data_IF_571320355739
#
_entry.id   IF_571320355739
#
_cell.length_a   1.000
_cell.length_b   1.000
_cell.length_c   1.000
_cell.angle_alpha   90.00
_cell.angle_beta   90.00
_cell.angle_gamma   90.00
#
_symmetry.space_group_name_H-M   'P 1'
#
loop_
_entity.id
_entity.type
_entity.pdbx_description
1 polymer ?
#
# COMPACT_ATOMS: atom_id res chain seq x y z
N UNK A 1 12.69 -2.63 -47.15
CA UNK A 1 11.16 -2.15 -45.90
C UNK A 1 10.70 -2.42 -45.14
N UNK A 2 9.41 -3.19 -45.63
CA UNK A 2 8.70 -4.11 -44.84
C UNK A 2 9.10 -4.82 -44.16
N UNK A 3 10.70 -5.38 -43.97
CA UNK A 3 10.89 -6.19 -42.45
C UNK A 3 11.52 -4.92 -41.50
N UNK A 4 11.87 -3.93 -41.74
CA UNK A 4 12.42 -2.98 -40.78
C UNK A 4 10.73 -2.99 -40.22
N UNK A 5 10.19 -2.09 -40.91
CA UNK A 5 8.47 -2.01 -40.24
C UNK A 5 7.87 -2.59 -39.54
N UNK A 6 8.10 -4.32 -39.63
CA UNK A 6 7.67 -5.38 -39.22
C UNK A 6 8.25 -5.55 -37.91
N UNK A 7 9.55 -5.21 -37.51
CA UNK A 7 10.86 -5.35 -36.57
C UNK A 7 10.11 -4.05 -35.44
N UNK A 8 10.44 -2.90 -35.74
CA UNK A 8 9.78 -1.70 -35.20
C UNK A 8 8.54 -2.22 -34.92
N UNK A 9 7.10 -2.63 -35.32
CA UNK A 9 5.78 -2.80 -35.15
C UNK A 9 6.29 -3.73 -33.83
N UNK A 10 6.56 -5.56 -34.24
CA UNK A 10 6.83 -6.15 -32.61
C UNK A 10 7.65 -5.24 -31.78
N UNK A 11 8.78 -4.38 -31.71
CA UNK A 11 9.31 -3.89 -30.79
C UNK A 11 8.82 -3.00 -29.74
N UNK A 12 7.37 -2.57 -30.79
CA UNK A 12 6.11 -1.34 -30.00
C UNK A 12 5.39 -2.37 -29.64
N UNK A 13 4.87 -3.21 -29.72
CA UNK A 13 3.81 -4.01 -29.77
C UNK A 13 4.27 -4.93 -27.94
N UNK A 14 6.01 -4.97 -27.89
CA UNK A 14 6.43 -5.59 -27.20
C UNK A 14 6.59 -4.76 -26.00
N UNK A 15 6.89 -3.67 -26.73
CA UNK A 15 7.06 -2.43 -25.27
C UNK A 15 5.68 -2.12 -24.78
N UNK A 16 4.59 -2.34 -25.50
CA UNK A 16 3.20 -1.51 -24.97
C UNK A 16 2.74 -2.46 -24.34
N UNK A 17 3.30 -3.97 -24.01
CA UNK A 17 2.76 -5.47 -23.51
C UNK A 17 2.92 -5.25 -21.98
N UNK A 18 4.21 -4.60 -22.19
CA UNK A 18 5.06 -4.34 -20.85
C UNK A 18 4.74 -3.06 -19.94
N UNK A 19 4.21 -2.32 -20.54
CA UNK A 19 3.78 -1.13 -19.76
C UNK A 19 2.12 -1.58 -19.38
N UNK A 20 1.32 -2.46 -20.05
CA UNK A 20 -0.05 -2.86 -19.23
C UNK A 20 -0.22 -4.21 -18.28
N UNK A 21 1.54 -4.62 -18.41
CA UNK A 21 1.21 -5.77 -17.13
C UNK A 21 2.11 -4.69 -15.91
N UNK A 22 2.78 -4.13 -16.13
CA UNK A 22 2.76 -3.20 -14.65
C UNK A 22 1.68 -1.81 -14.57
N UNK A 23 1.04 -2.74 -13.35
CA UNK A 23 0.00 -1.51 -12.93
C UNK A 23 0.67 -0.31 -12.52
N UNK A 24 -0.14 0.65 -12.69
CA UNK A 24 0.00 2.14 -12.73
C UNK A 24 1.38 2.76 -11.64
N UNK A 25 1.64 2.21 -11.41
CA UNK A 25 2.39 3.06 -9.89
C UNK A 25 3.55 1.97 -9.46
N UNK A 26 3.73 0.83 -9.64
CA UNK A 26 5.06 -0.37 -9.56
C UNK A 26 5.99 0.21 -9.16
N UNK A 27 7.09 1.80 -10.67
CA UNK A 27 7.68 1.92 -10.09
C UNK A 27 8.03 2.85 -8.90
N UNK A 28 7.01 3.16 -8.26
CA UNK A 28 7.32 3.94 -6.75
C UNK A 28 7.25 3.12 -5.57
N UNK A 29 6.78 2.12 -5.19
CA UNK A 29 6.44 1.15 -4.72
C UNK A 29 6.92 -0.42 -5.18
N UNK A 30 7.93 -0.47 -5.82
CA UNK A 30 8.31 -2.09 -6.09
C UNK A 30 8.23 -3.52 -5.08
N UNK A 31 8.15 -3.09 -3.86
CA UNK A 31 8.04 -4.21 -3.43
C UNK A 31 6.54 -4.26 -2.59
N UNK A 32 6.10 -3.59 -3.42
CA UNK A 32 4.35 -3.66 -3.08
C UNK A 32 4.08 -5.32 -2.87
N UNK A 33 4.29 -5.96 -4.56
CA UNK A 33 3.52 -7.20 -4.46
C UNK A 33 4.12 -8.46 -3.89
N UNK A 34 5.34 -8.06 -3.11
CA UNK A 34 6.31 -8.95 -2.35
C UNK A 34 5.44 -8.88 -0.53
N UNK A 35 5.02 -7.52 -0.12
CA UNK A 35 4.27 -7.52 1.16
C UNK A 35 2.93 -8.35 0.80
N UNK A 36 1.81 -7.60 -0.47
CA UNK A 36 1.19 -8.45 -0.74
C UNK A 36 0.59 -10.09 -0.36
N UNK A 37 1.96 -10.14 -1.03
CA UNK A 37 2.00 -12.20 -0.78
C UNK A 37 2.59 -12.54 0.71
N UNK A 38 3.48 -11.52 1.53
CA UNK A 38 3.62 -12.38 2.67
C UNK A 38 2.36 -12.06 3.46
N UNK A 39 1.24 -11.05 3.00
CA UNK A 39 0.00 -10.83 4.19
C UNK A 39 -1.15 -11.69 3.83
N UNK A 40 -0.83 -12.38 2.56
CA UNK A 40 -2.02 -12.92 2.07
C UNK A 40 -2.45 -13.94 2.92
N UNK A 41 -4.01 -13.72 3.21
CA UNK A 41 -4.66 -15.03 4.33
C UNK A 41 -5.44 -15.71 3.37
N UNK A 42 -6.68 -16.53 3.84
CA UNK A 42 -7.59 -17.10 3.24
C UNK A 42 -8.37 -16.14 2.71
N UNK A 43 -8.63 -14.87 3.31
CA UNK A 43 -9.92 -14.09 2.85
C UNK A 43 -9.01 -12.91 2.15
N UNK A 44 -9.90 -11.94 1.46
CA UNK A 44 -9.07 -10.65 1.31
C UNK A 44 -8.86 -9.77 2.83
N UNK A 45 -10.05 -9.82 3.37
CA UNK A 45 -10.20 -8.98 4.98
C UNK A 45 -9.12 -9.96 5.85
N UNK A 46 -9.00 -11.15 5.91
CA UNK A 46 -7.51 -11.58 6.58
C UNK A 46 -6.19 -11.09 6.09
N UNK A 47 -6.16 -11.02 4.58
CA UNK A 47 -5.11 -10.47 4.10
C UNK A 47 -4.42 -8.49 4.55
N UNK A 48 -5.61 -7.63 4.64
CA UNK A 48 -5.83 -6.44 4.61
C UNK A 48 -5.19 -6.34 6.11
N UNK A 49 -6.21 -7.25 7.09
CA UNK A 49 -5.69 -7.73 8.81
C UNK A 49 -3.86 -7.47 9.01
N UNK A 50 -3.64 -8.36 8.28
CA UNK A 50 -2.32 -9.39 7.79
C UNK A 50 -1.66 -7.59 7.68
N UNK A 51 -1.92 -7.34 6.72
CA UNK A 51 -1.49 -5.82 5.73
C UNK A 51 -0.89 -4.95 7.46
N UNK A 52 -1.95 -4.80 8.35
CA UNK A 52 -2.23 -3.91 9.21
C UNK A 52 -1.41 -4.28 10.06
N UNK A 53 -0.93 -5.47 10.68
CA UNK A 53 0.35 -6.07 11.74
C UNK A 53 1.57 -4.97 11.01
N UNK A 54 1.86 -5.86 9.65
CA UNK A 54 2.98 -5.24 9.00
C UNK A 54 3.29 -3.59 8.83
N UNK A 55 2.10 -3.15 8.94
CA UNK A 55 2.03 -1.81 8.70
C UNK A 55 2.83 -1.03 10.17
N UNK A 56 1.84 -1.28 11.40
CA UNK A 56 2.58 -1.46 12.59
C UNK A 56 3.77 -1.39 13.16
N UNK A 57 4.18 -2.73 12.73
CA UNK A 57 5.48 -2.61 13.26
C UNK A 57 6.74 -1.93 12.39
N UNK A 58 6.63 -1.76 10.90
CA UNK A 58 7.24 -0.72 10.19
C UNK A 58 7.05 0.58 10.50
N UNK A 59 5.86 1.41 11.20
CA UNK A 59 5.95 2.37 12.01
C UNK A 59 6.63 2.72 13.34
N UNK A 60 6.51 1.70 13.55
CA UNK A 60 6.96 1.07 14.98
C UNK A 60 8.87 1.71 15.12
N UNK A 61 9.51 0.54 13.74
CA UNK A 61 10.77 0.43 13.40
C UNK A 61 11.46 1.66 12.73
N UNK A 62 10.42 2.09 12.31
CA UNK A 62 10.75 3.78 11.58
C UNK A 62 11.36 5.02 12.56
N UNK A 63 10.52 4.70 13.64
CA UNK A 63 11.14 5.67 14.50
C UNK A 63 12.31 6.23 15.10
N UNK A 64 12.20 7.46 15.09
CA UNK A 64 13.56 7.99 15.31
C UNK A 64 14.85 7.74 14.36
N UNK A 65 13.99 7.23 13.24
CA UNK A 65 15.20 7.14 12.47
C UNK A 65 15.30 8.09 10.80
N UNK A 66 15.56 8.80 9.79
CA UNK A 66 15.32 9.49 9.04
C UNK A 66 15.97 9.35 7.64
N UNK A 67 15.15 10.24 6.63
CA UNK A 67 15.03 10.35 5.16
C UNK A 67 14.11 9.10 4.86
N UNK A 68 15.26 8.24 3.96
CA UNK A 68 14.42 6.96 3.52
C UNK A 68 15.10 5.48 3.86
N UNK A 69 14.63 6.11 5.43
CA UNK A 69 15.38 4.74 6.02
C UNK A 69 14.51 3.45 5.53
N UNK A 70 15.17 2.33 5.82
CA UNK A 70 14.82 0.99 5.45
C UNK A 70 13.31 0.51 5.85
N UNK A 71 13.15 1.28 7.38
CA UNK A 71 11.49 0.92 7.86
C UNK A 71 10.65 2.31 7.57
N UNK A 72 10.57 2.75 6.89
CA UNK A 72 10.16 3.73 6.40
C UNK A 72 9.67 3.63 4.62
N UNK A 73 10.82 2.97 4.31
CA UNK A 73 10.64 2.31 2.66
C UNK A 73 9.72 1.06 2.35
N UNK A 74 9.68 0.28 4.05
CA UNK A 74 8.99 -0.72 3.80
C UNK A 74 7.45 -0.29 3.99
N UNK A 75 7.26 0.74 5.03
CA UNK A 75 5.74 1.41 5.49
C UNK A 75 5.54 1.58 3.79
N UNK A 76 6.08 2.33 3.18
CA UNK A 76 5.67 3.00 2.08
C UNK A 76 5.35 1.83 0.84
N UNK A 77 5.86 0.71 0.93
CA UNK A 77 5.83 -0.09 0.40
C UNK A 77 4.07 -1.07 0.58
N UNK A 78 4.40 -1.33 2.00
CA UNK A 78 3.18 -1.83 2.59
C UNK A 78 1.89 -1.28 2.64
N UNK A 79 2.04 0.33 3.03
CA UNK A 79 0.79 0.94 2.68
C UNK A 79 0.51 0.88 1.20
N UNK A 80 0.89 0.55 0.15
CA UNK A 80 0.52 0.69 -1.42
C UNK A 80 -0.34 -1.04 -1.61
N UNK A 81 0.73 -1.80 -1.18
CA UNK A 81 -0.03 -3.26 -0.50
C UNK A 81 -1.57 -3.31 -0.35
N UNK A 82 -1.59 -2.32 0.76
CA UNK A 82 -2.69 -2.36 1.29
C UNK A 82 -3.90 -1.49 0.50
N UNK A 83 -3.63 -0.97 -0.19
CA UNK A 83 -4.14 0.22 -0.83
C UNK A 83 -4.80 -0.52 -1.74
N UNK A 84 -3.85 -1.37 -2.26
CA UNK A 84 -4.08 -2.26 -3.57
C UNK A 84 -5.26 -3.39 -3.18
N UNK A 85 -4.75 -4.14 -2.10
CA UNK A 85 -5.49 -5.29 -1.57
C UNK A 85 -6.59 -4.60 -1.09
N UNK A 86 -7.47 -3.65 -1.03
CA UNK A 86 -8.27 -2.90 -0.49
C UNK A 86 -9.75 -3.38 -1.47
N UNK A 87 -9.23 -3.80 -2.78
CA UNK A 87 -10.22 -4.45 -3.75
C UNK A 87 -10.48 -6.08 -3.34
N UNK A 88 -9.98 -6.60 -2.72
CA UNK A 88 -9.88 -8.05 -2.69
C UNK A 88 -11.07 -8.62 -1.68
N UNK A 89 -11.80 -7.63 -1.10
CA UNK A 89 -12.56 -8.20 -0.48
C UNK A 89 -14.17 -8.80 -1.15
N UNK A 90 -15.11 -9.47 -0.50
CA UNK A 90 -16.19 -9.78 -1.56
C UNK A 90 -17.03 -8.40 -2.04
N UNK A 91 -18.00 -8.52 -3.35
CA UNK A 91 -19.28 -7.57 -3.45
C UNK A 91 -20.15 -7.33 -2.17
N UNK A 92 -20.34 -8.03 -1.48
CA UNK A 92 -21.13 -8.47 -0.09
C UNK A 92 -20.41 -7.76 1.03
N UNK A 93 -19.17 -7.93 0.97
CA UNK A 93 -18.24 -7.71 2.35
C UNK A 93 -17.79 -6.03 2.05
N UNK A 94 -18.26 -5.44 0.68
CA UNK A 94 -18.21 -3.83 0.35
C UNK A 94 -19.15 -3.05 0.42
N UNK A 95 -20.56 -4.10 0.58
CA UNK A 95 -21.64 -3.20 1.05
C UNK A 95 -21.98 -2.88 2.32
N UNK A 96 -21.23 -3.28 3.39
CA UNK A 96 -20.96 -3.29 5.08
C UNK A 96 -20.82 -1.63 4.56
N UNK A 97 -21.14 -1.63 6.16
CA UNK A 97 -20.91 -0.26 6.95
C UNK A 97 -19.37 -0.18 6.99
N UNK A 98 -19.19 -1.37 7.87
CA UNK A 98 -17.54 -1.28 8.43
C UNK A 98 -17.02 -1.19 7.01
N UNK A 99 -16.91 -2.05 5.99
CA UNK A 99 -16.07 -1.63 5.04
C UNK A 99 -16.20 -0.26 4.43
N UNK A 100 -16.90 0.31 4.19
CA UNK A 100 -17.06 1.82 4.41
C UNK A 100 -16.62 2.69 5.25
N UNK A 101 -16.17 2.77 6.07
CA UNK A 101 -15.63 3.03 7.21
C UNK A 101 -14.01 2.45 7.11
N UNK A 102 -13.58 1.59 6.58
CA UNK A 102 -12.05 1.14 6.15
C UNK A 102 -11.79 1.86 5.35
N UNK A 103 -12.41 2.17 4.38
CA UNK A 103 -12.08 3.07 2.98
C UNK A 103 -12.33 4.33 3.54
N UNK A 104 -12.55 4.61 4.74
CA UNK A 104 -12.40 6.26 4.79
C UNK A 104 -10.93 6.56 6.14
N UNK A 105 -10.83 5.38 6.81
CA UNK A 105 -9.77 5.27 7.37
C UNK A 105 -8.63 5.27 6.38
N UNK A 106 -8.69 4.36 5.45
CA UNK A 106 -7.66 4.69 4.19
C UNK A 106 -7.30 6.00 3.62
N UNK A 107 -8.56 6.57 3.07
CA UNK A 107 -7.83 7.86 2.81
C UNK A 107 -6.99 8.74 3.97
N UNK A 108 -7.76 8.60 5.02
CA UNK A 108 -6.79 9.47 6.19
C UNK A 108 -5.73 9.05 6.25
N UNK A 109 -5.35 7.81 6.43
CA UNK A 109 -4.09 7.23 6.49
C UNK A 109 -3.04 8.05 5.29
N UNK A 110 -3.33 7.88 3.84
CA UNK A 110 -2.97 8.50 3.19
C UNK A 110 -2.90 10.05 2.86
N UNK A 111 -3.27 10.41 3.85
CA UNK A 111 -3.00 11.89 4.17
C UNK A 111 -1.83 12.25 5.11
N UNK A 112 -1.98 11.46 6.23
CA UNK A 112 -1.22 11.43 7.28
C UNK A 112 0.67 10.57 6.80
N UNK A 113 0.35 9.78 5.55
CA UNK A 113 1.29 9.26 4.82
C UNK A 113 2.59 10.33 3.85
N UNK A 114 1.33 11.09 3.37
CA UNK A 114 1.76 12.12 2.85
C UNK A 114 2.61 13.36 3.49
N UNK A 115 2.16 13.43 4.82
CA UNK A 115 2.85 14.58 5.39
C UNK A 115 3.95 13.99 6.46
N UNK A 116 4.27 12.37 6.54
CA UNK A 116 5.01 11.39 7.07
C UNK A 116 6.48 11.99 6.04
N UNK A 117 5.93 11.38 5.01
CA UNK A 117 6.96 11.47 3.66
C UNK A 117 7.48 13.22 3.88
N UNK A 118 6.18 14.04 3.69
CA UNK A 118 7.05 15.48 3.88
C UNK A 118 8.40 15.56 4.64
N UNK A 119 7.77 15.52 5.86
CA UNK A 119 8.56 15.53 7.00
C UNK A 119 9.35 15.01 7.57
N UNK A 120 9.71 13.60 6.90
CA UNK A 120 10.86 12.25 7.23
C UNK A 120 11.87 13.08 7.65
N UNK A 121 12.60 14.05 7.43
CA UNK A 121 13.77 14.88 7.93
C UNK A 121 13.93 14.99 9.34
N UNK A 122 12.55 15.72 9.85
CA UNK A 122 12.29 16.25 10.82
C UNK A 122 12.05 15.38 11.98
N UNK A 123 12.78 14.94 13.25
CA UNK A 123 12.52 13.81 13.69
C UNK A 123 10.75 14.37 14.67
N UNK A 124 10.96 15.25 14.98
CA UNK A 124 9.45 15.90 16.14
C UNK A 124 8.24 15.85 15.11
N UNK A 125 8.52 15.77 13.56
CA UNK A 125 7.05 16.07 13.00
C UNK A 125 7.48 14.30 12.45
N UNK A 126 8.28 13.61 12.06
CA UNK A 126 8.14 12.73 11.73
C UNK A 126 7.41 11.32 12.49
N UNK A 127 7.79 11.86 13.70
CA UNK A 127 7.46 10.61 15.14
C UNK A 127 5.98 11.06 15.23
N UNK A 128 5.97 12.32 15.64
CA UNK A 128 4.34 12.67 15.67
C UNK A 128 2.94 11.85 14.79
N UNK A 129 3.52 11.67 13.35
CA UNK A 129 2.86 11.40 12.09
C UNK A 129 2.92 9.51 11.98
N UNK A 130 4.06 9.46 12.52
CA UNK A 130 4.40 7.64 12.61
C UNK A 130 3.21 7.50 13.90
N UNK A 131 3.03 8.23 14.85
CA UNK A 131 2.51 7.69 16.17
C UNK A 131 0.23 7.93 15.50
N UNK A 132 0.51 8.87 14.79
CA UNK A 132 -0.72 9.55 14.13
C UNK A 132 -1.23 8.13 13.55
N UNK A 133 -0.17 7.68 12.25
CA UNK A 133 -0.51 6.36 11.32
C UNK A 133 -0.69 5.06 12.23
N UNK A 134 -0.25 4.98 13.00
CA UNK A 134 -0.47 3.26 13.97
C UNK A 134 -1.40 3.47 15.07
N UNK A 135 -1.99 4.82 15.43
CA UNK A 135 -3.90 4.82 15.66
C UNK A 135 -4.63 4.61 14.48
N UNK A 136 -4.49 5.15 13.44
CA UNK A 136 -5.37 4.66 12.20
C UNK A 136 -5.47 3.20 11.90
N UNK A 137 -4.04 3.06 11.49
CA UNK A 137 -3.85 1.19 11.53
C UNK A 137 -4.75 0.51 12.42
N UNK A 138 -4.56 0.79 13.79
CA UNK A 138 -5.38 0.04 14.44
C UNK A 138 -6.75 -0.07 14.34
N UNK A 139 -7.16 1.44 14.26
CA UNK A 139 -8.78 1.45 13.51
C UNK A 139 -8.97 1.00 12.77
N UNK A 140 -8.29 1.00 11.70
CA UNK A 140 -9.41 0.28 10.33
C UNK A 140 -8.70 -1.16 10.50
N UNK A 141 -7.64 -1.69 11.66
CA UNK A 141 -7.81 -3.33 11.73
C UNK A 141 -9.15 -3.74 12.88
N UNK A 142 -9.25 -2.50 13.52
CA UNK A 142 -10.65 -3.17 14.31
C UNK A 142 -11.80 -3.00 13.57
N UNK A 143 -12.21 -2.00 12.63
CA UNK A 143 -13.10 -2.03 11.47
C UNK A 143 -12.90 -3.27 10.18
N UNK A 144 -11.95 -3.78 10.13
CA UNK A 144 -11.68 -4.77 9.18
C UNK A 144 -12.21 -6.03 10.18
N UNK A 145 -11.91 -6.57 10.81
CA UNK A 145 -12.45 -7.27 11.97
C UNK A 145 -14.10 -7.20 11.69
N UNK A 146 -14.87 -6.38 12.04
CA UNK A 146 -15.89 -6.40 12.27
C UNK A 146 -16.73 -6.17 10.76
N UNK A 147 -16.15 -6.65 9.68
CA UNK A 147 -16.48 -7.25 8.43
C UNK A 147 -16.57 -8.69 8.40
N UNK A 148 -17.83 -9.63 8.66
CA UNK A 148 -18.01 -11.03 8.12
C UNK A 148 -18.03 -11.28 6.60
#
# INVERSE_FOLDING_TARGET
MRHIMNKVLTMLVGAILMVTVTGCSYIFYPRADEFAEKAKGATGVETLVNLTTMLAASAQAARGGKGYDQPLNDLHNQFHALHDAMCGVTKEQAKTPAYAMAVTINKEMGTIFKRLWKYRNDQPQRDDHLDRFVMHVQALRGTLQAIK
#
